data_IF_540517139601
#
_entry.id   IF_540517139601
#
_cell.length_a   1.000
_cell.length_b   1.000
_cell.length_c   1.000
_cell.angle_alpha   90.00
_cell.angle_beta   90.00
_cell.angle_gamma   90.00
#
_symmetry.space_group_name_H-M   'P 1'
#
loop_
_entity.id
_entity.type
_entity.pdbx_description
1 polymer ?
#
# COMPACT_ATOMS: atom_id res chain seq x y z
N UNK A 1 -36.00 21.48 -10.68
CA UNK A 1 -35.67 21.06 -12.11
C UNK A 1 -34.32 21.61 -12.43
N UNK A 2 -34.32 22.34 -13.20
CA UNK A 2 -33.28 23.15 -14.07
C UNK A 2 -31.57 23.44 -12.93
N UNK A 3 -32.59 23.89 -11.88
CA UNK A 3 -31.35 24.39 -10.66
C UNK A 3 -30.69 23.13 -9.43
N UNK A 4 -31.83 21.95 -9.56
CA UNK A 4 -31.15 21.02 -9.19
C UNK A 4 -30.00 19.97 -9.82
N UNK A 5 -30.57 20.73 -11.07
CA UNK A 5 -29.37 19.53 -12.01
C UNK A 5 -28.03 20.40 -12.55
N UNK A 6 -28.25 21.45 -12.28
CA UNK A 6 -26.93 22.18 -12.29
C UNK A 6 -26.15 22.28 -10.42
N UNK A 7 -26.81 22.07 -9.71
CA UNK A 7 -26.07 21.41 -8.14
C UNK A 7 -25.44 20.22 -8.67
N UNK A 8 -26.19 19.61 -9.03
CA UNK A 8 -25.87 17.73 -9.18
C UNK A 8 -24.30 17.92 -10.07
N UNK A 9 -23.98 18.65 -11.46
CA UNK A 9 -23.35 18.63 -12.34
C UNK A 9 -22.38 19.36 -11.37
N UNK A 10 -22.39 20.01 -10.60
CA UNK A 10 -21.03 21.50 -9.79
C UNK A 10 -20.75 20.10 -8.58
N UNK A 11 -21.54 19.50 -8.36
CA UNK A 11 -21.09 18.93 -7.62
C UNK A 11 -20.18 17.17 -8.24
N UNK A 12 -20.43 16.77 -9.18
CA UNK A 12 -19.94 15.78 -10.13
C UNK A 12 -18.43 16.41 -10.51
N UNK A 13 -18.42 17.62 -11.17
CA UNK A 13 -17.02 17.94 -11.62
C UNK A 13 -16.27 18.52 -10.60
N UNK A 14 -16.63 19.08 -9.37
CA UNK A 14 -16.13 19.47 -7.92
C UNK A 14 -15.21 18.23 -7.57
N UNK A 15 -16.19 17.19 -7.50
CA UNK A 15 -15.91 15.92 -6.89
C UNK A 15 -14.66 15.08 -7.54
N UNK A 16 -15.20 15.41 -9.37
CA UNK A 16 -14.03 15.16 -10.13
C UNK A 16 -12.56 15.27 -9.95
N UNK A 17 -12.75 16.86 -10.26
CA UNK A 17 -11.55 17.71 -9.56
C UNK A 17 -10.58 17.52 -8.10
N UNK A 18 -11.06 17.30 -7.26
CA UNK A 18 -10.38 17.14 -5.78
C UNK A 18 -9.57 15.56 -6.24
N UNK A 19 -10.31 14.45 -7.13
CA UNK A 19 -9.56 13.68 -6.95
C UNK A 19 -8.31 13.13 -7.73
N UNK A 20 -8.24 13.96 -8.35
CA UNK A 20 -7.02 14.32 -9.26
C UNK A 20 -5.90 14.72 -8.74
N UNK A 21 -6.33 15.62 -6.99
CA UNK A 21 -5.21 15.97 -5.90
C UNK A 21 -4.94 14.96 -5.08
N UNK A 22 -5.90 14.05 -5.13
CA UNK A 22 -5.75 13.03 -3.90
C UNK A 22 -4.49 12.23 -4.28
N UNK A 23 -4.08 11.70 -5.82
CA UNK A 23 -2.85 11.15 -5.97
C UNK A 23 -1.69 12.01 -5.48
N UNK A 24 -1.76 12.65 -5.42
CA UNK A 24 -0.31 13.54 -4.97
C UNK A 24 -0.25 13.55 -4.12
N UNK A 25 -1.75 13.81 -3.16
CA UNK A 25 -1.53 13.55 -1.45
C UNK A 25 -1.37 12.24 -0.84
N UNK A 26 -1.81 11.39 -1.50
CA UNK A 26 -1.70 9.99 -0.87
C UNK A 26 -0.86 9.35 -1.16
N UNK A 27 0.50 9.19 -2.03
CA UNK A 27 1.28 8.57 -2.34
C UNK A 27 2.75 8.80 -1.34
N UNK A 28 2.63 10.18 -0.63
CA UNK A 28 3.67 10.89 0.43
C UNK A 28 3.44 9.96 1.33
N UNK A 29 1.67 10.31 1.81
CA UNK A 29 1.44 9.90 2.95
C UNK A 29 1.40 8.68 3.21
N UNK A 30 1.80 7.50 2.33
CA UNK A 30 1.22 6.61 2.23
C UNK A 30 2.73 5.45 2.76
N UNK A 31 3.68 6.11 1.66
CA UNK A 31 4.75 5.80 2.27
C UNK A 31 5.42 6.47 3.70
N UNK A 32 5.18 7.51 3.99
CA UNK A 32 5.45 7.74 5.11
C UNK A 32 5.05 6.40 6.37
N UNK A 33 3.98 6.17 6.10
CA UNK A 33 2.89 5.04 6.57
C UNK A 33 4.05 4.10 6.76
N UNK A 34 4.26 3.38 5.67
CA UNK A 34 5.40 2.39 5.39
C UNK A 34 6.59 2.30 6.35
N UNK A 35 7.12 3.59 5.82
CA UNK A 35 8.13 3.77 6.09
C UNK A 35 8.65 3.72 7.82
N UNK A 36 7.96 4.78 8.51
CA UNK A 36 8.14 5.15 9.92
C UNK A 36 6.91 4.59 11.01
N UNK A 37 5.38 4.37 10.51
CA UNK A 37 4.42 4.24 10.92
C UNK A 37 3.94 2.91 11.29
N UNK A 38 4.23 2.08 10.29
CA UNK A 38 3.92 0.39 10.57
C UNK A 38 3.98 -0.16 11.61
N UNK A 39 5.45 -0.29 11.92
CA UNK A 39 6.10 -0.89 13.57
C UNK A 39 5.91 -0.36 14.76
N UNK A 40 5.67 1.31 14.46
CA UNK A 40 5.43 2.03 15.42
C UNK A 40 3.84 2.12 16.00
N UNK A 41 2.91 1.83 15.06
CA UNK A 41 1.54 2.44 15.44
C UNK A 41 0.49 1.08 15.63
N UNK A 42 -0.18 0.44 16.03
CA UNK A 42 -1.00 -1.01 15.44
C UNK A 42 -1.77 -0.80 14.44
N UNK A 43 -2.63 0.14 14.81
CA UNK A 43 -4.14 0.76 13.76
C UNK A 43 -3.38 1.39 12.83
N UNK A 44 -1.96 1.51 12.48
CA UNK A 44 -1.23 1.85 10.60
C UNK A 44 -1.28 0.37 10.57
N UNK A 45 -0.73 -0.35 11.32
CA UNK A 45 0.03 -1.64 10.76
C UNK A 45 -1.20 -2.20 10.34
N UNK A 46 -2.83 -2.80 10.72
CA UNK A 46 -3.66 -2.94 10.45
C UNK A 46 -4.36 -2.32 9.58
N UNK A 47 -4.65 -1.07 9.06
CA UNK A 47 -4.82 -0.68 7.99
C UNK A 47 -4.48 -0.72 6.85
N UNK A 48 -2.60 -0.42 7.03
CA UNK A 48 -1.71 -1.09 6.00
C UNK A 48 -1.75 -2.37 5.28
N UNK A 49 -2.14 -3.43 6.17
CA UNK A 49 -2.32 -4.90 6.32
C UNK A 49 -3.68 -5.22 5.22
N UNK A 50 -4.59 -4.41 5.98
CA UNK A 50 -6.21 -4.22 5.05
C UNK A 50 -6.02 -3.91 3.77
N UNK A 51 -5.30 -2.55 3.46
CA UNK A 51 -5.35 -1.83 2.11
C UNK A 51 -4.39 -2.91 1.24
N UNK A 52 -3.62 -3.13 1.80
CA UNK A 52 -2.48 -4.25 0.55
C UNK A 52 -3.34 -5.51 0.47
N UNK A 53 -3.87 -5.92 1.04
CA UNK A 53 -4.61 -7.44 0.87
C UNK A 53 -6.20 -7.13 -0.30
N UNK A 54 -6.86 -6.05 0.21
CA UNK A 54 -7.54 -5.63 -0.46
C UNK A 54 -7.11 -5.15 -1.83
N UNK A 55 -6.43 -4.46 -2.05
CA UNK A 55 -5.35 -4.08 -3.64
C UNK A 55 -5.15 -5.01 -4.11
N UNK A 56 -4.59 -6.22 -3.34
CA UNK A 56 -3.65 -7.53 -3.94
C UNK A 56 -2.34 -6.71 -4.33
N UNK A 57 -1.54 -5.33 -3.79
CA UNK A 57 -0.56 -4.97 -4.28
C UNK A 57 0.45 -4.76 -3.10
N UNK A 58 1.85 -4.40 -3.43
CA UNK A 58 2.38 -3.67 -2.13
C UNK A 58 3.37 -2.87 -2.28
N UNK A 59 3.69 -2.12 -1.54
CA UNK A 59 4.29 -0.51 -1.75
C UNK A 59 3.20 0.73 -1.71
N UNK A 60 3.95 1.54 -1.48
CA UNK A 60 3.59 2.86 -1.80
C UNK A 60 3.74 2.94 -3.46
N UNK A 61 4.93 2.93 -4.03
CA UNK A 61 5.40 3.29 -4.88
C UNK A 61 6.19 1.97 -5.84
N UNK A 62 6.94 1.38 -4.69
CA UNK A 62 7.14 0.24 -5.07
C UNK A 62 7.26 -0.92 -3.92
N UNK A 63 7.23 -2.22 -3.94
CA UNK A 63 7.55 -3.14 -2.75
C UNK A 63 8.70 -2.80 -2.09
N UNK A 64 9.76 -2.53 -3.30
CA UNK A 64 11.18 -1.97 -1.92
C UNK A 64 11.53 -0.49 -1.29
N UNK A 65 9.75 -0.05 -1.30
CA UNK A 65 9.42 0.90 0.05
C UNK A 65 9.40 0.66 1.21
N UNK A 66 9.40 -1.01 1.79
CA UNK A 66 9.77 -1.76 2.63
C UNK A 66 11.13 -1.86 2.87
N UNK A 67 12.37 -2.02 2.28
CA UNK A 67 13.28 -1.98 2.93
C UNK A 67 14.07 -0.77 3.16
N UNK A 68 13.17 0.64 3.13
CA UNK A 68 13.81 1.79 3.90
C UNK A 68 13.39 1.84 5.51
N UNK A 69 12.14 1.23 5.46
CA UNK A 69 10.94 0.75 6.59
C UNK A 69 12.20 0.80 8.49
N UNK A 70 11.48 1.30 9.31
CA UNK A 70 11.94 0.91 10.59
C UNK A 70 11.33 -1.18 10.85
N UNK A 71 10.41 -1.25 9.86
CA UNK A 71 9.91 -2.67 10.26
C UNK A 71 10.99 -3.67 9.57
N UNK A 72 11.78 -3.21 8.60
CA UNK A 72 12.51 -3.73 7.72
C UNK A 72 14.16 -4.06 8.71
N UNK A 73 14.11 -2.80 9.08
CA UNK A 73 15.58 -2.89 10.60
C UNK A 73 15.04 -3.57 11.74
N UNK A 74 13.85 -3.84 12.16
CA UNK A 74 13.49 -5.06 12.96
C UNK A 74 13.63 -6.38 12.86
N UNK A 75 13.26 -6.79 11.66
CA UNK A 75 13.03 -7.97 11.45
C UNK A 75 13.95 -8.36 10.76
N UNK A 76 14.76 -7.60 10.34
CA UNK A 76 16.27 -8.21 9.30
C UNK A 76 17.30 -7.58 10.53
N UNK A 77 17.08 -7.24 11.67
CA UNK A 77 18.26 -7.26 12.74
C UNK A 77 19.47 -8.61 13.16
N UNK A 78 19.98 -8.91 13.49
CA UNK A 78 21.23 -9.81 13.31
C UNK A 78 20.83 -10.40 14.42
N UNK A 79 20.23 -10.83 15.32
CA UNK A 79 19.04 -11.50 16.22
C UNK A 79 18.34 -11.86 15.61
N UNK A 80 17.36 -11.58 14.63
CA UNK A 80 16.55 -12.06 13.96
C UNK A 80 16.90 -12.75 12.83
N UNK A 81 17.92 -12.59 12.25
CA UNK A 81 18.69 -13.25 11.02
C UNK A 81 19.37 -14.45 11.73
N UNK A 82 20.58 -14.41 12.95
CA UNK A 82 20.74 -15.52 13.72
C UNK A 82 19.43 -16.85 13.34
N UNK A 83 17.85 -16.11 13.82
CA UNK A 83 17.16 -17.66 14.04
C UNK A 83 16.56 -17.66 12.90
N UNK A 84 16.42 -17.00 11.81
CA UNK A 84 15.89 -17.52 10.03
C UNK A 84 16.96 -17.99 9.31
N UNK A 85 17.75 -16.97 9.46
CA UNK A 85 18.91 -17.48 8.57
C UNK A 85 18.67 -17.15 7.16
N UNK A 86 17.79 -15.90 6.83
CA UNK A 86 17.48 -15.16 5.81
C UNK A 86 17.43 -13.90 6.00
N UNK A 87 16.91 -12.90 4.65
CA UNK A 87 16.17 -11.56 4.83
C UNK A 87 14.77 -11.44 4.45
N UNK A 88 13.89 -10.95 5.06
CA UNK A 88 12.69 -10.54 4.84
C UNK A 88 12.74 -9.46 3.92
N UNK A 89 12.25 -9.23 2.66
CA UNK A 89 12.24 -8.47 1.53
C UNK A 89 10.98 -7.10 1.78
N UNK A 90 9.73 -8.30 2.56
CA UNK A 90 8.51 -7.52 1.96
C UNK A 90 7.44 -8.64 3.64
N UNK A 91 6.31 -7.59 4.09
CA UNK A 91 5.53 -7.91 5.07
C UNK A 91 4.83 -9.32 4.62
N UNK A 92 4.59 -10.50 5.05
CA UNK A 92 3.80 -11.33 4.15
C UNK A 92 2.34 -11.19 3.40
N UNK A 93 1.83 -10.19 4.18
CA UNK A 93 0.20 -9.89 3.43
C UNK A 93 1.20 -9.61 1.73
N UNK A 94 2.13 -8.96 1.58
CA UNK A 94 2.66 -8.50 0.05
C UNK A 94 2.21 -9.83 -0.83
N UNK A 95 2.73 -10.93 0.02
CA UNK A 95 2.29 -12.13 -0.94
C UNK A 95 1.28 -12.58 -1.48
N UNK A 96 1.67 -13.40 -2.81
CA UNK A 96 -0.01 -13.84 -3.62
C UNK A 96 -0.44 -14.85 -2.79
N UNK A 97 0.28 -15.60 -1.94
CA UNK A 97 -0.38 -16.52 -1.02
C UNK A 97 0.27 -16.30 0.29
N UNK A 98 -0.16 -16.03 1.54
CA UNK A 98 0.10 -15.50 2.73
C UNK A 98 0.58 -16.66 3.22
N UNK A 99 1.83 -16.82 3.79
CA UNK A 99 1.95 -17.89 4.80
C UNK A 99 3.46 -17.02 5.52
N UNK A 100 3.54 -17.80 6.87
CA UNK A 100 4.96 -17.60 7.29
C UNK A 100 5.85 -17.50 7.10
N UNK A 101 6.55 -16.10 6.56
CA UNK A 101 8.05 -15.32 5.88
C UNK A 101 8.08 -15.61 4.44
N UNK A 102 6.86 -15.80 4.23
CA UNK A 102 7.17 -15.56 1.94
C UNK A 102 7.40 -14.67 2.15
N UNK A 103 7.74 -13.32 2.45
CA UNK A 103 8.41 -12.13 2.21
C UNK A 103 9.71 -12.70 2.12
N UNK A 104 10.38 -13.64 2.48
CA UNK A 104 11.66 -14.15 1.58
C UNK A 104 12.22 -13.61 0.50
N UNK A 105 11.64 -14.02 -0.61
CA UNK A 105 11.14 -14.34 -2.19
C UNK A 105 10.54 -12.70 -3.12
N UNK A 106 11.27 -12.24 -3.04
CA UNK A 106 10.92 -10.94 -3.93
C UNK A 106 10.61 -11.38 -5.32
N UNK A 107 10.21 -12.63 -5.98
CA UNK A 107 10.00 -12.90 -7.35
C UNK A 107 8.32 -12.43 -7.63
N UNK A 108 8.15 -11.69 -8.93
CA UNK A 108 6.47 -11.27 -8.96
C UNK A 108 5.68 -12.64 -9.02
N UNK A 109 5.69 -13.60 -9.01
CA UNK A 109 4.81 -15.06 -9.05
C UNK A 109 4.62 -15.26 -7.01
N UNK A 110 5.41 -14.72 -6.74
CA UNK A 110 5.29 -14.63 -5.32
C UNK A 110 4.85 -13.55 -4.49
N UNK A 111 4.84 -12.37 -5.11
CA UNK A 111 4.61 -11.19 -3.96
C UNK A 111 3.74 -10.23 -5.21
N UNK A 112 2.98 -9.30 -4.92
CA UNK A 112 2.80 -8.00 -6.02
C UNK A 112 3.53 -6.73 -6.32
N UNK A 113 3.42 -6.50 -7.19
CA UNK A 113 4.16 -5.75 -7.60
C UNK A 113 3.66 -4.41 -7.75
N UNK A 114 2.24 -4.16 -7.79
CA UNK A 114 1.37 -3.08 -7.98
C UNK A 114 1.67 -2.78 -6.84
N UNK A 115 1.64 -1.37 -6.87
CA UNK A 115 1.50 -0.37 -5.75
C UNK A 115 -0.15 0.10 -5.31
N UNK A 116 -0.13 0.36 -4.17
CA UNK A 116 -1.63 1.23 -3.43
C UNK A 116 -1.89 2.44 -4.93
N UNK A 117 -3.09 1.60 -5.57
CA UNK A 117 -3.73 2.60 -6.30
C UNK A 117 -5.21 3.03 -6.01
N UNK A 118 -5.74 4.32 -6.14
CA UNK A 118 -6.94 4.41 -5.87
C UNK A 118 -8.02 3.63 -6.67
N UNK A 119 -9.25 3.01 -5.55
CA UNK A 119 -10.07 2.14 -5.93
C UNK A 119 -10.85 2.74 -7.71
N UNK A 120 -10.65 4.03 -7.71
CA UNK A 120 -11.46 4.94 -8.97
C UNK A 120 -10.74 4.81 -9.97
N UNK A 121 -9.18 4.49 -10.39
CA UNK A 121 -8.47 4.23 -11.11
C UNK A 121 -8.37 3.06 -11.69
N UNK A 122 -8.94 2.27 -10.72
CA UNK A 122 -8.99 0.74 -11.73
C UNK A 122 -10.43 0.70 -11.77
N UNK A 123 -11.64 1.86 -11.60
CA UNK A 123 -12.77 1.42 -11.94
C UNK A 123 -12.72 1.91 -13.67
N UNK A 124 -11.84 2.96 -13.53
CA UNK A 124 -11.22 3.91 -14.90
C UNK A 124 -10.77 3.11 -15.91
N UNK A 125 -9.55 1.93 -15.73
CA UNK A 125 -8.76 1.47 -16.35
C UNK A 125 -9.86 0.49 -17.14
N UNK A 126 -10.45 -0.21 -16.41
CA UNK A 126 -11.50 -1.88 -16.91
C UNK A 126 -12.55 -0.84 -17.37
N UNK A 127 -12.54 0.08 -18.32
CA UNK A 127 -13.22 0.03 -19.21
C UNK A 127 -12.76 0.78 -20.29
#
# INVERSE_FOLDING_TARGET
>A
MLLSLLMVLALCVGSYAYMEQLDDLLGPSLLTAIIRDHSQREDVSLALQHLHHQGHCCGAQSFEDWRDSVWWQNVNSVAELKQRSFDLAVPDFCCRTESLNCGHRDHPSNIYYNVIKPQFFVYLSAT
#
